data_IF_151790920676
#
_entry.id   IF_151790920676
#
_cell.length_a   1.000
_cell.length_b   1.000
_cell.length_c   1.000
_cell.angle_alpha   90.00
_cell.angle_beta   90.00
_cell.angle_gamma   90.00
#
_symmetry.space_group_name_H-M   'P 1'
#
loop_
_entity.id
_entity.type
_entity.pdbx_description
1 polymer ?
#
# COMPACT_ATOMS: atom_id res chain seq x y z
N UNK A 1 -39.20 -17.13 -0.22
CA UNK A 1 -38.08 -17.67 0.32
C UNK A 1 -36.88 -16.48 0.59
N UNK A 2 -36.81 -16.01 1.57
CA UNK A 2 -35.84 -14.88 1.55
C UNK A 2 -34.83 -15.54 2.02
N UNK A 3 -33.33 -15.09 0.95
CA UNK A 3 -32.56 -15.50 0.65
C UNK A 3 -31.25 -14.86 1.94
N UNK A 4 -31.23 -14.72 3.37
CA UNK A 4 -30.15 -14.27 4.78
C UNK A 4 -28.85 -13.94 3.61
N UNK A 5 -28.02 -13.12 2.95
CA UNK A 5 -26.82 -12.86 2.96
C UNK A 5 -26.49 -12.85 4.39
N UNK A 6 -25.16 -13.56 4.46
CA UNK A 6 -24.69 -13.80 5.76
C UNK A 6 -23.35 -12.73 5.64
N UNK A 7 -23.45 -11.32 6.07
CA UNK A 7 -22.34 -10.37 6.47
C UNK A 7 -20.92 -11.38 7.38
N UNK A 8 -19.95 -11.89 6.52
CA UNK A 8 -19.17 -12.77 6.68
C UNK A 8 -18.29 -11.30 7.79
N UNK A 9 -18.23 -11.78 9.11
CA UNK A 9 -17.92 -11.27 10.52
C UNK A 9 -16.42 -10.51 10.57
N UNK A 10 -15.35 -11.52 9.73
CA UNK A 10 -14.30 -11.24 8.75
C UNK A 10 -13.96 -9.73 8.28
N UNK A 11 -14.50 -9.48 7.23
CA UNK A 11 -14.30 -8.02 6.74
C UNK A 11 -14.61 -6.88 7.30
N UNK A 12 -15.33 -7.15 8.17
CA UNK A 12 -15.53 -5.57 9.12
C UNK A 12 -14.13 -5.27 10.60
N UNK A 13 -13.77 -6.54 10.74
CA UNK A 13 -12.64 -6.06 11.91
C UNK A 13 -11.50 -5.71 10.80
N UNK A 14 -11.22 -6.16 9.93
CA UNK A 14 -10.22 -6.12 8.64
C UNK A 14 -10.02 -4.26 8.35
N UNK A 15 -11.35 -4.37 7.98
CA UNK A 15 -11.73 -2.93 7.25
C UNK A 15 -11.67 -1.64 8.59
N UNK A 16 -12.12 -2.11 9.59
CA UNK A 16 -11.54 -1.14 11.05
C UNK A 16 -10.35 -0.84 11.21
N UNK A 17 -9.01 -1.84 10.94
CA UNK A 17 -7.69 -2.26 11.35
C UNK A 17 -7.66 -1.10 10.28
N UNK A 18 -7.86 -1.35 9.14
CA UNK A 18 -7.17 -0.23 7.80
C UNK A 18 -7.74 0.92 8.33
N UNK A 19 -8.58 1.74 7.93
CA UNK A 19 -9.14 2.68 8.36
C UNK A 19 -8.46 3.51 10.01
N UNK A 20 -8.18 2.46 11.46
CA UNK A 20 -7.89 2.96 12.14
C UNK A 20 -6.37 3.20 11.62
N UNK A 21 -5.45 2.42 11.26
CA UNK A 21 -3.76 2.71 10.55
C UNK A 21 -3.54 4.11 9.85
N UNK A 22 -4.96 3.81 9.12
CA UNK A 22 -4.63 5.25 8.20
C UNK A 22 -4.67 6.83 8.95
N UNK A 23 -5.88 6.83 9.98
CA UNK A 23 -5.86 7.96 10.89
C UNK A 23 -5.39 8.05 11.87
N UNK A 24 -4.72 7.25 12.56
CA UNK A 24 -3.24 7.04 12.86
C UNK A 24 -2.23 8.08 12.38
N UNK A 25 -1.77 7.81 10.97
CA UNK A 25 -0.99 8.64 9.99
C UNK A 25 -1.61 10.19 10.09
N UNK A 26 -2.63 10.92 10.82
CA UNK A 26 -2.72 12.46 10.73
C UNK A 26 -2.46 12.57 10.02
N UNK A 27 -3.11 12.85 8.71
CA UNK A 27 -2.64 13.09 6.93
C UNK A 27 -3.35 14.67 7.08
N UNK A 28 -2.68 15.33 6.43
CA UNK A 28 -3.22 16.53 6.62
C UNK A 28 -4.37 16.63 5.09
N UNK A 29 -4.62 17.73 4.99
CA UNK A 29 -5.71 18.46 3.89
C UNK A 29 -4.36 18.34 2.64
N UNK A 30 -4.41 17.78 1.53
CA UNK A 30 -3.55 17.92 0.24
C UNK A 30 -1.90 17.11 0.69
N UNK A 31 -2.24 16.73 1.10
CA UNK A 31 -0.45 15.70 1.08
C UNK A 31 -0.27 15.29 -0.16
N UNK A 32 1.00 15.29 -0.62
CA UNK A 32 1.74 14.66 -1.45
C UNK A 32 2.38 13.14 -1.47
N UNK A 33 2.80 12.90 -2.13
CA UNK A 33 3.29 10.86 -2.08
C UNK A 33 4.56 11.19 -1.24
N UNK A 34 5.85 12.47 -1.36
CA UNK A 34 6.45 12.54 -0.93
C UNK A 34 6.17 12.47 0.47
N UNK A 35 5.41 13.55 1.16
CA UNK A 35 4.77 13.57 2.77
C UNK A 35 4.16 12.60 3.10
N UNK A 36 3.38 11.62 2.52
CA UNK A 36 2.79 10.39 2.62
C UNK A 36 4.08 9.45 2.96
N UNK A 37 4.88 9.10 2.43
CA UNK A 37 6.08 8.38 2.30
C UNK A 37 6.66 8.79 3.45
N UNK A 38 7.23 9.83 3.86
CA UNK A 38 7.53 10.54 5.08
C UNK A 38 7.18 10.06 6.44
N UNK A 39 5.69 10.30 6.37
CA UNK A 39 4.78 9.95 7.89
C UNK A 39 4.71 8.23 8.11
N UNK A 40 4.80 7.33 6.50
CA UNK A 40 4.90 5.94 6.64
C UNK A 40 6.05 5.84 7.27
N UNK A 41 7.49 6.32 6.68
CA UNK A 41 8.75 5.75 7.00
C UNK A 41 8.86 6.07 8.46
N UNK A 42 8.37 7.44 9.27
CA UNK A 42 8.36 7.37 10.80
C UNK A 42 7.25 6.73 11.17
N UNK A 43 6.65 6.17 10.85
CA UNK A 43 5.76 5.19 11.53
C UNK A 43 5.71 3.87 11.58
N UNK A 44 7.07 3.29 10.35
CA UNK A 44 7.54 2.56 10.32
C UNK A 44 8.87 2.65 10.90
N UNK A 45 9.30 3.27 11.69
CA UNK A 45 10.66 3.56 11.92
C UNK A 45 12.19 2.99 11.71
N UNK A 46 12.16 3.20 10.44
CA UNK A 46 13.37 2.72 9.50
C UNK A 46 13.06 3.68 8.10
N UNK A 47 13.90 3.52 7.55
CA UNK A 47 14.02 4.00 5.85
C UNK A 47 13.48 3.17 5.12
N UNK A 48 12.52 3.97 4.61
CA UNK A 48 11.87 2.95 3.09
C UNK A 48 12.71 3.82 1.98
N UNK A 49 12.72 2.63 1.10
CA UNK A 49 13.67 3.12 -0.25
C UNK A 49 12.71 2.01 -1.25
N UNK A 50 12.31 3.45 -2.20
CA UNK A 50 11.49 3.00 -3.42
C UNK A 50 12.53 3.00 -4.59
N UNK A 51 12.26 1.59 -5.00
CA UNK A 51 13.63 1.24 -6.48
C UNK A 51 12.34 0.55 -7.32
N UNK A 52 12.70 0.69 -8.94
CA UNK A 52 12.60 0.46 -9.79
C UNK A 52 13.10 -0.65 -10.10
N UNK A 53 12.15 -2.05 -10.83
CA UNK A 53 12.81 -3.26 -11.20
C UNK A 53 11.77 -3.44 -12.28
N UNK A 54 12.82 -4.18 -13.48
CA UNK A 54 11.94 -4.64 -14.31
C UNK A 54 10.75 -5.57 -14.37
N UNK A 55 9.61 -4.66 -15.32
CA UNK A 55 8.39 -5.64 -14.78
C UNK A 55 8.66 -7.73 -15.15
N UNK A 56 9.89 -7.83 -15.90
CA UNK A 56 9.77 -8.96 -16.34
C UNK A 56 10.46 -10.05 -15.49
N UNK A 57 10.95 -9.22 -14.70
CA UNK A 57 11.30 -10.43 -12.82
C UNK A 57 10.56 -10.14 -11.77
N UNK A 58 9.46 -9.61 -12.35
CA UNK A 58 7.97 -9.57 -11.15
C UNK A 58 6.70 -10.04 -11.57
N UNK A 59 6.66 -10.69 -12.51
CA UNK A 59 5.75 -10.78 -13.81
C UNK A 59 4.15 -11.26 -13.16
N UNK A 60 4.17 -11.23 -11.94
CA UNK A 60 3.10 -11.40 -11.52
C UNK A 60 2.29 -10.55 -10.25
N UNK A 61 3.32 -9.55 -9.78
CA UNK A 61 3.42 -8.66 -9.01
C UNK A 61 3.33 -7.37 -9.33
N UNK A 62 2.56 -6.71 -8.69
CA UNK A 62 2.47 -5.33 -8.87
C UNK A 62 3.50 -4.37 -7.67
N UNK A 63 3.80 -5.25 -6.92
CA UNK A 63 4.81 -4.33 -6.03
C UNK A 63 5.44 -5.65 -5.13
N UNK A 64 6.97 -5.29 -4.26
CA UNK A 64 7.11 -6.25 -3.70
C UNK A 64 7.82 -5.30 -2.08
N UNK A 65 7.59 -5.76 -1.08
CA UNK A 65 8.13 -5.17 0.36
C UNK A 65 9.12 -6.17 1.07
N UNK A 66 10.15 -5.38 1.09
CA UNK A 66 11.49 -6.24 1.64
C UNK A 66 11.76 -5.58 2.77
N UNK A 67 11.69 -6.28 4.14
CA UNK A 67 12.06 -5.71 5.23
C UNK A 67 13.31 -5.98 5.60
N UNK A 68 14.14 -5.38 5.33
CA UNK A 68 16.07 -5.39 5.98
C UNK A 68 16.31 -4.94 7.37
N UNK A 69 17.30 -5.58 8.25
CA UNK A 69 17.55 -5.35 9.38
C UNK A 69 17.29 -3.66 9.71
N UNK A 70 17.92 -2.35 9.28
CA UNK A 70 17.93 -1.16 8.85
C UNK A 70 17.66 -0.30 8.25
N UNK A 71 16.88 -1.34 7.21
CA UNK A 71 15.40 -0.53 6.11
C UNK A 71 14.61 -1.45 5.14
N UNK A 72 13.54 -1.06 5.10
CA UNK A 72 12.88 -1.55 3.73
C UNK A 72 13.33 -0.84 2.89
N UNK A 73 12.94 -1.97 1.58
CA UNK A 73 12.65 -1.75 0.37
C UNK A 73 11.78 -2.15 -0.13
N UNK A 74 10.92 -1.17 -1.37
CA UNK A 74 9.89 -1.35 -1.92
C UNK A 74 10.28 -1.47 -3.68
N UNK A 75 9.85 -2.07 -4.47
CA UNK A 75 10.16 -2.63 -5.56
C UNK A 75 8.65 -2.19 -5.82
N UNK A 76 8.78 -1.59 -7.13
CA UNK A 76 8.00 -1.50 -7.97
C UNK A 76 8.34 -1.13 -9.80
N UNK A 77 6.94 -2.22 -10.57
CA UNK A 77 7.54 -1.97 -11.63
C UNK A 77 7.69 -0.95 -12.40
N UNK A 78 9.08 -0.97 -13.06
CA UNK A 78 9.43 -0.04 -13.95
C UNK A 78 8.71 0.20 -15.18
N UNK A 79 8.26 1.67 -15.75
CA UNK A 79 7.80 1.82 -16.72
C UNK A 79 6.28 1.83 -16.63
N UNK A 80 5.37 1.43 -15.36
CA UNK A 80 3.90 1.60 -15.16
C UNK A 80 3.84 3.14 -15.26
N UNK A 81 2.21 3.32 -15.05
CA UNK A 81 2.00 5.00 -15.01
C UNK A 81 2.20 5.14 -13.35
N UNK A 82 1.77 6.75 -13.67
CA UNK A 82 2.28 7.36 -12.52
C UNK A 82 1.23 6.43 -11.50
N UNK A 83 -0.40 6.63 -11.43
CA UNK A 83 -1.00 6.21 -10.44
C UNK A 83 -0.83 4.46 -10.42
N UNK A 84 -0.65 3.87 -11.02
CA UNK A 84 -0.37 2.31 -11.24
C UNK A 84 0.93 2.21 -9.59
N UNK A 85 1.95 3.08 -9.91
CA UNK A 85 3.32 2.99 -9.17
C UNK A 85 2.54 3.51 -7.97
N UNK A 86 2.09 4.71 -7.75
CA UNK A 86 1.27 5.42 -6.37
C UNK A 86 0.60 4.49 -5.75
N UNK A 87 -0.34 3.81 -6.25
CA UNK A 87 -1.50 2.51 -6.01
C UNK A 87 -0.75 1.72 -5.40
N UNK A 88 0.52 0.83 -5.98
CA UNK A 88 1.13 0.03 -5.97
C UNK A 88 1.92 0.16 -4.26
N UNK A 89 2.86 1.55 -4.71
CA UNK A 89 2.96 1.67 -3.26
C UNK A 89 2.51 1.90 -1.89
N UNK A 90 1.30 2.73 -2.16
CA UNK A 90 0.50 2.06 -1.18
C UNK A 90 -0.02 1.06 -0.67
N UNK A 91 0.11 -0.30 -1.66
CA UNK A 91 -0.60 -1.55 -0.73
C UNK A 91 0.65 -1.59 -0.06
N UNK A 92 2.12 -1.47 -0.82
CA UNK A 92 3.19 -1.91 0.20
C UNK A 92 2.92 -1.24 1.76
N UNK A 93 2.75 -0.09 1.69
CA UNK A 93 2.69 0.72 2.88
C UNK A 93 1.59 -0.39 3.73
N UNK A 94 0.09 -0.17 3.19
CA UNK A 94 -0.60 -0.84 3.68
C UNK A 94 -0.16 -2.34 4.78
N UNK A 95 0.96 -3.08 4.10
CA UNK A 95 1.50 -4.36 4.42
C UNK A 95 2.59 -3.89 5.78
N UNK A 96 3.16 -2.35 5.15
CA UNK A 96 3.74 -2.24 6.82
C UNK A 96 2.82 -1.58 7.97
N UNK A 97 2.34 -0.81 7.55
CA UNK A 97 1.42 -0.34 8.03
C UNK A 97 0.12 -1.02 9.30
N UNK A 98 0.11 -2.21 9.16
CA UNK A 98 -0.63 -3.58 9.64
C UNK A 98 0.32 -4.18 9.89
N UNK A 99 1.42 -4.39 9.88
CA UNK A 99 2.42 -5.12 10.37
C UNK A 99 2.21 -6.55 9.87
N UNK A 100 1.95 -6.75 8.70
CA UNK A 100 1.80 -7.85 7.90
C UNK A 100 3.23 -8.41 8.05
N UNK A 101 2.65 -10.14 8.74
CA UNK A 101 3.97 -11.00 8.10
C UNK A 101 3.77 -11.64 7.10
N UNK A 102 5.48 -12.16 6.30
CA UNK A 102 5.72 -11.99 5.13
C UNK A 102 5.34 -13.92 4.84
N UNK A 103 4.83 -13.79 4.02
CA UNK A 103 4.04 -15.51 3.61
C UNK A 103 5.15 -16.34 2.96
N UNK A 104 6.15 -16.84 3.45
CA UNK A 104 7.32 -17.34 3.42
C UNK A 104 7.40 -18.25 1.82
N UNK A 105 6.44 -18.07 0.89
CA UNK A 105 6.09 -18.55 -0.16
C UNK A 105 7.63 -17.50 -1.63
N UNK A 106 7.67 -16.46 -1.16
CA UNK A 106 8.26 -15.66 -2.30
C UNK A 106 9.77 -16.60 -2.31
N UNK A 107 10.78 -16.68 -1.29
CA UNK A 107 12.06 -17.05 -1.29
C UNK A 107 12.11 -18.11 -2.41
N UNK A 108 11.71 -18.82 -2.83
CA UNK A 108 12.19 -20.28 -4.04
C UNK A 108 11.72 -19.45 -5.48
N UNK A 109 10.44 -18.75 -5.53
CA UNK A 109 10.37 -18.31 -6.68
C UNK A 109 11.39 -17.23 -7.44
N UNK A 110 12.11 -15.75 -6.67
CA UNK A 110 13.10 -14.89 -7.27
C UNK A 110 14.28 -14.92 -7.29
N UNK A 111 14.71 -15.90 -7.72
CA UNK A 111 16.31 -15.40 -7.50
C UNK A 111 17.11 -14.25 -8.05
N UNK A 112 16.22 -14.05 -9.50
CA UNK A 112 16.67 -12.72 -10.00
C UNK A 112 16.40 -11.34 -9.29
N UNK A 113 15.74 -11.34 -8.13
CA UNK A 113 14.83 -10.08 -7.70
C UNK A 113 15.91 -9.81 -6.55
N UNK A 114 17.10 -10.84 -5.65
CA UNK A 114 18.17 -10.48 -5.07
C UNK A 114 19.28 -9.67 -5.85
N UNK A 115 19.29 -9.85 -7.17
CA UNK A 115 20.19 -9.03 -7.66
C UNK A 115 19.88 -7.63 -7.48
N UNK A 116 19.11 -7.20 -7.45
CA UNK A 116 18.51 -5.83 -7.72
C UNK A 116 18.83 -5.03 -5.63
N UNK A 117 18.56 -5.83 -4.63
CA UNK A 117 18.32 -5.65 -3.69
C UNK A 117 19.54 -5.64 -2.67
N UNK A 118 20.92 -5.94 -3.70
CA UNK A 118 22.34 -6.51 -2.97
C UNK A 118 21.89 -7.67 -1.93
N UNK A 119 22.70 -7.76 -1.27
CA UNK A 119 23.00 -8.97 -0.66
C UNK A 119 21.88 -9.31 0.49
N UNK A 120 21.53 -11.02 -0.03
CA UNK A 120 20.35 -11.40 0.97
C UNK A 120 20.39 -11.19 2.34
N UNK A 121 21.78 -10.86 2.97
CA UNK A 121 21.89 -10.84 4.22
C UNK A 121 21.21 -9.44 5.01
N UNK A 122 20.20 -10.11 6.07
CA UNK A 122 19.66 -9.37 7.10
C UNK A 122 18.33 -8.99 6.45
N UNK A 123 17.70 -9.75 5.62
CA UNK A 123 16.13 -9.98 5.09
C UNK A 123 15.80 -10.58 6.26
N UNK A 124 14.47 -9.86 6.80
CA UNK A 124 13.51 -10.27 8.03
C UNK A 124 12.35 -10.47 7.17
N UNK A 125 11.67 -10.44 6.40
CA UNK A 125 10.33 -10.29 5.63
C UNK A 125 10.51 -10.31 4.67
N UNK A 126 9.90 -10.65 2.98
CA UNK A 126 9.56 -10.17 1.66
C UNK A 126 7.89 -10.85 1.85
N UNK A 127 7.30 -10.04 1.44
CA UNK A 127 5.72 -9.79 1.00
C UNK A 127 5.62 -9.10 -0.88
N UNK A 128 5.41 -10.06 -1.32
CA UNK A 128 4.77 -9.96 -2.70
C UNK A 128 3.30 -10.54 -2.84
N UNK A 129 2.91 -9.58 -3.57
CA UNK A 129 1.23 -9.26 -3.60
C UNK A 129 0.91 -10.96 -4.26
N UNK A 130 0.20 -11.97 -3.07
CA UNK A 130 -0.20 -12.94 -4.09
C UNK A 130 -1.69 -13.00 -4.40
N UNK A 131 -1.30 -13.19 -5.62
CA UNK A 131 -2.93 -13.73 -6.67
C UNK A 131 -3.91 -14.09 -5.62
N UNK A 132 -3.22 -15.06 -4.17
CA UNK A 132 -4.27 -15.39 -3.65
C UNK A 132 -5.06 -14.24 -2.52
N UNK A 133 -6.66 -13.99 -2.97
CA UNK A 133 -7.06 -12.99 -2.41
C UNK A 133 -7.87 -13.32 -1.08
N UNK A 134 -6.55 -13.06 0.07
CA UNK A 134 -6.48 -13.68 1.28
C UNK A 134 -7.61 -12.03 2.51
N UNK A 135 -7.52 -12.29 3.66
CA UNK A 135 -7.77 -11.05 4.73
C UNK A 135 -6.88 -10.22 4.61
N UNK A 136 -5.31 -10.64 4.29
CA UNK A 136 -4.13 -10.11 4.58
C UNK A 136 -4.04 -8.94 3.21
N UNK A 137 -4.51 -9.80 2.52
CA UNK A 137 -4.45 -8.21 1.38
C UNK A 137 -5.84 -7.67 1.33
N UNK A 138 -7.00 -8.70 1.26
CA UNK A 138 -7.43 -6.92 1.57
C UNK A 138 -7.81 -5.93 2.39
N UNK A 139 -6.67 -6.23 3.49
CA UNK A 139 -6.81 -5.38 4.70
C UNK A 139 -5.54 -4.13 4.30
N UNK A 140 -4.78 -4.77 3.14
CA UNK A 140 -3.55 -3.77 2.43
C UNK A 140 -4.38 -3.34 1.69
N UNK A 141 -5.11 -3.76 0.45
CA UNK A 141 -5.56 -2.84 -0.72
C UNK A 141 -6.81 -2.14 0.10
N UNK A 142 -7.61 -2.19 1.06
CA UNK A 142 -8.07 -0.76 1.68
C UNK A 142 -7.52 -0.19 2.08
N UNK A 143 -6.18 -0.34 2.76
CA UNK A 143 -5.43 0.95 3.29
C UNK A 143 -4.90 2.06 2.03
N UNK A 144 -4.46 1.13 1.11
CA UNK A 144 -3.99 1.51 -0.73
C UNK A 144 -4.68 2.32 -1.02
N UNK A 145 -6.49 2.06 -1.13
CA UNK A 145 -7.64 2.55 -1.53
C UNK A 145 -7.94 4.39 -0.32
N UNK A 146 -7.49 4.29 0.94
CA UNK A 146 -7.13 5.49 1.71
C UNK A 146 -6.45 6.06 1.35
N UNK A 147 -5.40 5.76 1.19
CA UNK A 147 -3.99 6.39 1.06
C UNK A 147 -3.95 7.21 -0.11
N UNK A 148 -4.66 6.55 -1.39
CA UNK A 148 -4.96 7.33 -2.68
C UNK A 148 -5.76 8.02 -2.98
N UNK A 149 -7.16 8.03 -2.11
CA UNK A 149 -7.96 9.15 -1.96
C UNK A 149 -7.41 10.26 -1.20
N UNK A 150 -6.37 9.94 0.08
CA UNK A 150 -5.82 11.38 0.63
C UNK A 150 -4.88 11.95 -0.35
N UNK A 151 -4.30 11.14 -1.09
CA UNK A 151 -3.73 12.11 -2.15
C UNK A 151 -4.11 12.71 -3.41
N UNK A 152 -5.47 12.75 -3.50
CA UNK A 152 -6.30 13.51 -4.89
C UNK A 152 -6.47 14.47 -4.31
N UNK A 153 -5.87 15.36 -5.07
CA UNK A 153 -6.35 17.11 -4.60
C UNK A 153 -7.84 16.84 -4.59
N UNK A 154 -8.05 17.65 -3.11
CA UNK A 154 -9.14 18.39 -2.49
C UNK A 154 -9.63 19.39 -3.34
N UNK A 155 -10.49 19.65 -4.45
CA UNK A 155 -11.89 20.35 -4.98
C UNK A 155 -11.60 21.52 -3.85
N UNK A 156 -11.02 22.92 -3.89
CA UNK A 156 -11.52 23.65 -3.25
C UNK A 156 -13.07 23.82 -3.24
N UNK A 157 -13.46 24.05 -2.00
CA UNK A 157 -15.26 23.77 -1.89
C UNK A 157 -15.54 25.11 -2.81
N UNK A 158 -16.17 24.84 -3.91
CA UNK A 158 -16.61 25.86 -4.67
C UNK A 158 -17.91 26.27 -3.54
N UNK A 159 -17.78 27.39 -2.95
CA UNK A 159 -19.35 28.51 -2.45
C UNK A 159 -20.01 28.30 -3.30
N UNK A 160 -21.32 27.92 -3.18
CA UNK A 160 -22.32 27.75 -4.09
C UNK A 160 -22.78 29.29 -4.63
N UNK A 161 -22.08 29.16 -5.82
CA UNK A 161 -22.27 30.33 -6.47
C UNK A 161 -23.99 30.17 -7.39
N UNK A 162 -24.28 28.72 -6.97
CA UNK A 162 -25.70 28.26 -8.33
C UNK A 162 -26.54 28.84 -7.57
N UNK A 163 -26.67 29.20 -6.30
CA UNK A 163 -27.58 29.76 -5.55
C UNK A 163 -28.50 31.22 -5.62
N UNK A 164 -27.50 31.98 -6.07
CA UNK A 164 -27.35 33.73 -6.41
C UNK A 164 -28.54 33.91 -7.73
N UNK A 165 -28.59 33.32 -8.95
CA UNK A 165 -29.04 32.97 -10.00
C UNK A 165 -29.99 33.12 -10.42
N UNK A 166 -31.22 32.74 -9.68
CA UNK A 166 -32.66 32.88 -9.30
C UNK A 166 -33.46 33.24 -8.27
N UNK A 167 -33.02 34.28 -7.48
CA UNK A 167 -33.98 35.42 -7.26
C UNK A 167 -33.97 37.01 -8.22
#
# INVERSE_FOLDING_TARGET
MAVRFRRSAGGGRERAASEAAVAALNLGGNVTFDELLAVVTKKHGKPIELRDIDHSLIPAVTGLWIEKDKKSIILLPAGDNRLHRTHAACHEFGHILLRHHGCGGVETAMPAVFQHIGSRKGIKRMLARSLDWNATERAAEHVAYLLSLALLPKEPESSNTFERTFL
#
